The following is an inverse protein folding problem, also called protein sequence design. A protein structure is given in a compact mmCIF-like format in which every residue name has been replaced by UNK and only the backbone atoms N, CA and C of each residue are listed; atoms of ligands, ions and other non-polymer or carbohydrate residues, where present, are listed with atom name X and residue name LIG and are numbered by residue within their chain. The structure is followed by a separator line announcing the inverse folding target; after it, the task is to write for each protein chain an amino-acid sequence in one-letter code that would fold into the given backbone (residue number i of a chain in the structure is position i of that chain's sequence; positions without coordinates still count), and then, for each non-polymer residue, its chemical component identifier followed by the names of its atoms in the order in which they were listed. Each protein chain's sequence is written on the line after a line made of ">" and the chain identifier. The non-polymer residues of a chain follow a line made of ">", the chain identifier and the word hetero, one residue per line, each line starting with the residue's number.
data_IF_887728380377
#
_entry.id   IF_887728380377
#
_cell.length_a   1.000
_cell.length_b   1.000
_cell.length_c   1.000
_cell.angle_alpha   90.00
_cell.angle_beta   90.00
_cell.angle_gamma   90.00
#
_symmetry.space_group_name_H-M   'P 1'
#
loop_
_entity.id
_entity.type
_entity.pdbx_description
1 polymer ?
#
# COMPACT_ATOMS: atom_id res chain seq x y z
N UNK A 1 -1.04 -14.85 -25.03
CA UNK A 1 -0.86 -14.08 -23.94
C UNK A 1 -1.52 -14.56 -22.87
N UNK A 2 -3.23 -15.39 -23.19
CA UNK A 2 -4.09 -15.57 -22.05
C UNK A 2 -4.50 -16.57 -22.07
N UNK A 3 -4.47 -17.55 -23.06
CA UNK A 3 -4.58 -19.20 -22.88
C UNK A 3 -4.69 -20.02 -21.57
N UNK A 4 -3.80 -19.77 -21.14
CA UNK A 4 -4.04 -20.73 -19.81
C UNK A 4 -4.16 -19.75 -18.63
N UNK A 5 -4.83 -18.00 -18.31
CA UNK A 5 -5.34 -17.82 -17.72
C UNK A 5 -3.55 -16.57 -16.95
N UNK A 6 -2.42 -17.21 -17.43
CA UNK A 6 -1.17 -16.61 -17.05
C UNK A 6 -0.49 -17.09 -15.90
N UNK A 7 -1.29 -18.32 -15.38
CA UNK A 7 -0.92 -18.72 -14.15
C UNK A 7 -1.45 -17.83 -12.88
N UNK A 8 -1.86 -16.29 -12.67
CA UNK A 8 -2.81 -16.06 -11.48
C UNK A 8 -3.85 -16.10 -11.45
N UNK A 9 -4.49 -17.29 -12.95
CA UNK A 9 -6.18 -17.21 -13.14
C UNK A 9 -5.85 -18.59 -13.30
N UNK A 10 -6.36 -19.62 -12.90
CA UNK A 10 -6.67 -21.37 -13.23
C UNK A 10 -7.33 -21.23 -14.87
N UNK A 11 -8.22 -20.00 -15.18
CA UNK A 11 -8.89 -19.93 -16.64
C UNK A 11 -8.59 -18.80 -17.67
N UNK A 12 -7.80 -18.97 -18.65
CA UNK A 12 -8.43 -17.65 -20.00
C UNK A 12 -9.31 -17.11 -19.47
N UNK A 13 -10.66 -17.52 -19.24
CA UNK A 13 -11.93 -16.86 -18.90
C UNK A 13 -11.80 -15.75 -17.78
N UNK A 14 -11.27 -16.56 -16.59
CA UNK A 14 -11.23 -15.88 -15.24
C UNK A 14 -10.37 -14.37 -15.48
N UNK A 15 -9.45 -14.91 -15.93
CA UNK A 15 -7.77 -13.64 -16.82
C UNK A 15 -8.59 -12.55 -17.67
N UNK A 16 -9.15 -12.98 -18.28
CA UNK A 16 -9.92 -11.94 -19.15
C UNK A 16 -10.83 -11.64 -18.77
N UNK A 17 -11.92 -11.74 -17.55
CA UNK A 17 -12.98 -11.47 -16.80
C UNK A 17 -12.05 -10.01 -15.75
N UNK A 18 -11.17 -10.82 -14.78
CA UNK A 18 -10.41 -9.84 -14.15
C UNK A 18 -9.08 -8.60 -14.87
N UNK A 19 -8.73 -8.60 -16.01
CA UNK A 19 -8.49 -7.59 -16.73
C UNK A 19 -9.43 -6.79 -17.35
N UNK A 20 -9.93 -7.22 -17.92
CA UNK A 20 -11.32 -5.90 -18.32
C UNK A 20 -12.63 -5.47 -17.24
N UNK A 21 -12.47 -6.02 -16.34
CA UNK A 21 -13.55 -5.84 -15.36
C UNK A 21 -12.98 -5.78 -13.91
N UNK A 22 -12.02 -6.03 -13.38
CA UNK A 22 -11.95 -6.29 -11.54
C UNK A 22 -10.65 -5.22 -11.56
N UNK A 23 -9.78 -4.74 -12.38
CA UNK A 23 -8.56 -3.44 -12.46
C UNK A 23 -9.23 -2.24 -12.18
N UNK A 24 -8.98 -1.47 -11.17
CA UNK A 24 -9.09 -0.12 -11.20
C UNK A 24 -8.93 0.73 -12.79
N UNK A 25 -9.70 1.44 -12.89
CA UNK A 25 -9.14 2.28 -14.52
C UNK A 25 -9.22 3.60 -13.91
N UNK A 26 -8.08 4.71 -14.79
CA UNK A 26 -7.72 6.19 -14.66
C UNK A 26 -7.63 6.87 -15.47
N UNK A 27 -8.08 7.62 -16.11
CA UNK A 27 -8.00 8.80 -16.90
C UNK A 27 -7.04 9.46 -16.53
N UNK A 28 -5.69 9.44 -16.37
CA UNK A 28 -4.71 10.53 -15.87
C UNK A 28 -4.63 11.84 -17.11
N UNK A 29 -5.06 13.03 -16.76
CA UNK A 29 -4.74 14.39 -18.06
C UNK A 29 -3.51 14.65 -17.83
N UNK A 30 -2.78 13.98 -17.11
CA UNK A 30 -1.28 14.60 -16.97
C UNK A 30 -0.33 13.89 -17.82
N UNK A 31 0.97 14.43 -18.70
CA UNK A 31 2.13 13.34 -19.25
C UNK A 31 2.53 12.60 -18.67
N UNK A 32 2.87 12.89 -16.69
CA UNK A 32 3.17 12.41 -15.75
C UNK A 32 3.04 12.08 -15.21
N UNK A 33 3.69 11.09 -13.89
CA UNK A 33 2.70 11.40 -12.36
C UNK A 33 4.31 10.90 -11.76
N UNK A 34 4.31 11.66 -10.93
CA UNK A 34 5.16 12.06 -10.08
C UNK A 34 5.93 11.25 -8.91
N UNK A 35 7.48 10.19 -8.56
CA UNK A 35 6.87 9.93 -7.27
C UNK A 35 8.35 10.49 -6.53
N UNK A 36 8.17 11.16 -5.51
CA UNK A 36 9.01 12.18 -5.15
C UNK A 36 9.00 11.37 -3.11
N UNK A 37 10.58 11.79 -2.81
CA UNK A 37 10.25 12.14 -1.58
C UNK A 37 9.55 12.73 -0.58
N UNK A 38 8.63 12.38 0.53
CA UNK A 38 7.51 12.90 0.60
C UNK A 38 8.21 14.46 1.30
N UNK A 39 9.03 14.58 2.19
CA UNK A 39 9.86 15.52 2.55
C UNK A 39 10.47 16.29 1.75
N UNK A 40 10.34 16.22 0.27
CA UNK A 40 10.47 17.15 -0.53
C UNK A 40 9.27 17.48 -1.35
N UNK A 41 8.08 17.46 -1.03
CA UNK A 41 6.76 18.06 -1.36
C UNK A 41 6.61 18.91 -0.76
N UNK A 42 5.66 20.17 -1.45
CA UNK A 42 5.06 21.11 -1.03
C UNK A 42 3.50 20.53 -0.59
N UNK A 43 3.10 20.86 0.43
CA UNK A 43 1.58 21.11 1.15
C UNK A 43 0.72 21.17 -0.23
N UNK A 44 1.12 22.28 -1.17
CA UNK A 44 -0.13 22.55 -2.26
C UNK A 44 -0.06 21.05 -3.50
N UNK A 45 0.93 20.59 -3.57
CA UNK A 45 1.18 19.79 -4.31
C UNK A 45 0.20 18.34 -4.61
N UNK A 46 -0.45 17.99 -5.52
CA UNK A 46 -1.44 17.10 -5.77
C UNK A 46 -1.18 15.50 -5.09
N UNK A 47 -0.78 15.26 -4.19
CA UNK A 47 -0.33 14.25 -3.63
C UNK A 47 -1.23 13.40 -3.60
N UNK A 48 -1.68 12.05 -4.48
CA UNK A 48 -2.80 11.23 -4.53
C UNK A 48 -2.53 9.95 -3.48
N UNK A 49 -0.94 9.22 -3.09
CA UNK A 49 -0.73 8.52 -2.04
C UNK A 49 0.39 8.46 -2.06
N UNK A 50 1.10 7.93 -0.37
CA UNK A 50 2.08 7.68 0.10
C UNK A 50 2.79 6.48 0.33
N UNK A 51 3.71 5.99 -0.45
CA UNK A 51 4.21 4.34 -0.18
C UNK A 51 5.03 4.68 0.81
N UNK A 52 4.76 3.48 1.61
CA UNK A 52 5.97 3.02 2.55
C UNK A 52 6.34 1.77 2.07
N UNK A 53 7.44 1.64 2.14
CA UNK A 53 8.47 0.51 2.05
C UNK A 53 8.54 -0.17 3.61
N UNK A 54 8.22 -1.07 4.09
CA UNK A 54 8.14 -1.48 5.65
C UNK A 54 8.39 -2.84 5.48
N UNK A 55 9.29 -3.20 6.69
CA UNK A 55 9.30 -5.08 7.18
C UNK A 55 8.66 -4.88 8.05
N UNK A 56 7.99 -6.27 8.07
CA UNK A 56 7.15 -6.96 8.95
C UNK A 56 6.68 -6.14 10.17
N UNK A 57 7.37 -5.74 10.90
CA UNK A 57 7.26 -4.77 12.51
C UNK A 57 6.48 -3.50 11.81
N UNK A 58 7.43 -2.91 10.78
CA UNK A 58 6.70 -1.52 10.76
C UNK A 58 5.06 -1.63 10.28
N UNK A 59 5.27 -2.73 9.30
CA UNK A 59 3.92 -2.75 8.86
C UNK A 59 2.85 -3.19 10.35
N UNK A 60 2.88 -3.99 11.38
CA UNK A 60 2.28 -4.26 12.01
C UNK A 60 1.78 -2.61 12.70
N UNK A 61 2.61 -1.95 13.09
CA UNK A 61 2.46 -0.60 13.65
C UNK A 61 1.68 0.26 12.81
N UNK A 62 2.28 0.40 11.65
CA UNK A 62 1.14 1.08 10.78
C UNK A 62 -0.28 0.55 10.27
N UNK A 63 -0.41 -0.80 10.26
CA UNK A 63 -1.78 -1.46 9.98
C UNK A 63 -2.61 -0.99 11.42
N UNK A 64 -1.82 -1.27 13.11
CA UNK A 64 -2.55 -0.83 13.76
C UNK A 64 -3.29 0.51 13.65
N UNK A 65 -2.13 1.68 13.93
CA UNK A 65 -2.82 3.00 13.34
C UNK A 65 -3.72 3.06 12.23
N UNK A 66 -3.57 2.45 11.10
CA UNK A 66 -4.46 2.72 10.25
C UNK A 66 -6.28 2.18 10.78
N UNK A 67 -5.65 1.17 11.49
CA UNK A 67 -7.40 0.78 12.16
C UNK A 67 -8.06 1.82 13.39
N UNK A 68 -6.62 2.49 13.94
CA UNK A 68 -7.42 3.09 14.72
C UNK A 68 -8.35 4.93 14.61
N UNK A 69 -7.61 5.09 13.14
CA UNK A 69 -8.02 5.98 12.29
C UNK A 69 -9.19 6.05 11.48
N UNK A 70 -10.72 4.58 11.58
CA UNK A 70 -11.41 4.29 10.65
C UNK A 70 -12.43 3.35 11.56
N UNK A 71 -13.67 3.23 10.58
CA UNK A 71 -14.25 2.04 10.99
C UNK A 71 -14.43 0.95 10.56
N UNK A 72 -14.63 -0.23 11.24
CA UNK A 72 -14.79 -1.75 10.85
C UNK A 72 -13.47 -2.44 11.20
N UNK A 73 -13.20 -3.65 10.60
CA UNK A 73 -11.80 -4.46 11.20
C UNK A 73 -10.74 -4.50 10.17
N UNK A 74 -11.12 -4.12 8.75
CA UNK A 74 -10.21 -4.67 7.80
C UNK A 74 -9.59 -3.31 7.23
N UNK A 75 -8.45 -2.46 8.24
CA UNK A 75 -8.06 -1.26 7.72
C UNK A 75 -7.26 -1.16 6.46
N UNK A 76 -6.77 -2.46 6.17
CA UNK A 76 -6.16 -2.49 5.15
C UNK A 76 -6.50 -3.54 3.53
N UNK A 77 -6.70 -3.43 2.49
CA UNK A 77 -7.32 -3.79 1.26
C UNK A 77 -5.54 -4.63 1.06
N UNK A 78 -5.87 -6.26 0.32
CA UNK A 78 -4.88 -6.81 -0.30
C UNK A 78 -5.38 -7.58 -1.72
N UNK A 79 -4.84 -6.57 -2.66
CA UNK A 79 -5.43 -6.65 -4.06
C UNK A 79 -4.81 -7.43 -4.80
N UNK A 80 -4.99 -8.64 -5.59
CA UNK A 80 -4.62 -9.48 -6.37
C UNK A 80 -4.14 -8.77 -7.60
N UNK A 81 -2.97 -8.06 -7.98
CA UNK A 81 -2.54 -7.83 -9.38
C UNK A 81 -1.00 -7.39 -9.23
N UNK A 82 -0.58 -6.72 -10.19
CA UNK A 82 0.95 -6.10 -10.75
C UNK A 82 0.95 -5.16 -9.56
N UNK A 83 2.38 -5.35 -8.62
CA UNK A 83 3.26 -4.68 -8.22
C UNK A 83 2.96 -3.25 -7.76
N UNK A 84 3.17 -2.63 -9.22
CA UNK A 84 2.77 -1.09 -10.13
C UNK A 84 0.90 -0.90 -9.31
N UNK A 85 0.26 -1.50 -9.55
CA UNK A 85 -1.36 -1.03 -9.70
C UNK A 85 -1.06 -1.18 -8.25
N UNK A 86 -0.67 -1.94 -6.77
CA UNK A 86 -0.86 -1.69 -5.47
C UNK A 86 -0.50 -0.55 -5.14
N UNK A 87 0.46 0.15 -5.83
CA UNK A 87 1.26 1.00 -5.34
C UNK A 87 0.20 2.83 -6.41
N UNK A 88 -0.66 2.50 -7.15
CA UNK A 88 -1.27 3.12 -8.34
C UNK A 88 -2.21 3.01 -8.37
N UNK A 89 -3.59 2.54 -9.10
CA UNK A 89 -4.59 2.32 -9.37
C UNK A 89 -5.20 1.84 -8.57
N UNK A 90 -4.59 0.97 -7.34
CA UNK A 90 -5.80 0.47 -6.52
C UNK A 90 -5.45 1.45 -4.97
N UNK A 91 -4.81 1.88 -4.87
CA UNK A 91 -4.40 3.02 -3.73
C UNK A 91 -5.36 4.33 -4.21
N UNK A 92 -5.14 4.77 -5.45
CA UNK A 92 -6.49 5.64 -5.72
C UNK A 92 -7.70 5.43 -6.14
N UNK A 93 -8.01 3.93 -6.39
CA UNK A 93 -9.29 3.46 -6.13
C UNK A 93 -9.79 3.84 -4.45
N UNK A 94 -9.02 3.11 -3.68
CA UNK A 94 -9.42 4.01 -2.16
C UNK A 94 -9.48 5.24 -2.00
N UNK A 95 -8.75 6.11 -2.41
CA UNK A 95 -8.62 7.19 -2.48
C UNK A 95 -9.90 8.28 -2.59
N UNK A 96 -11.00 7.54 -3.92
CA UNK A 96 -12.04 8.14 -4.05
C UNK A 96 -13.34 7.60 -3.17
N UNK A 97 -12.71 7.02 -1.86
CA UNK A 97 -13.95 6.04 -1.06
C UNK A 97 -14.10 7.01 0.03
N UNK A 98 -15.48 7.18 1.00
CA UNK A 98 -15.45 7.98 2.09
C UNK A 98 -14.45 6.92 3.56
N UNK A 99 -14.70 5.92 3.18
CA UNK A 99 -13.70 5.07 3.91
C UNK A 99 -12.64 4.32 3.42
N UNK A 100 -11.18 5.17 3.22
CA UNK A 100 -10.84 4.81 2.20
C UNK A 100 -9.07 3.30 3.10
N UNK A 101 -9.18 2.28 2.55
CA UNK A 101 -8.12 1.17 3.37
C UNK A 101 -6.59 1.81 2.67
N UNK A 102 -5.84 1.62 2.83
CA UNK A 102 -4.49 1.10 3.02
C UNK A 102 -4.71 0.19 2.07
N UNK A 103 -3.81 -0.18 1.08
CA UNK A 103 -3.09 -0.83 0.09
C UNK A 103 -2.03 -1.45 0.22
N UNK A 104 -2.04 -3.18 0.73
CA UNK A 104 -1.09 -4.04 0.81
C UNK A 104 0.18 -4.25 -0.64
N UNK A 105 1.03 -4.31 -1.24
CA UNK A 105 1.63 -4.64 -2.83
C UNK A 105 3.17 -5.60 -2.06
N UNK A 106 3.53 -5.73 -3.05
CA UNK A 106 5.03 -6.25 -3.41
C UNK A 106 4.80 -7.94 -3.04
N UNK A 107 3.80 -8.44 -2.99
CA UNK A 107 3.26 -9.89 -3.01
C UNK A 107 3.52 -10.48 -4.49
N UNK A 108 3.63 -9.43 -5.67
CA UNK A 108 3.92 -10.70 -6.79
C UNK A 108 5.15 -11.35 -6.60
N UNK A 109 5.49 -12.12 -7.25
CA UNK A 109 6.80 -13.20 -7.60
C UNK A 109 7.73 -11.92 -8.33
N UNK A 110 7.05 -12.03 -9.36
CA UNK A 110 7.89 -11.05 -10.28
C UNK A 110 8.28 -9.73 -10.33
N UNK A 111 7.88 -8.85 -9.35
CA UNK A 111 8.24 -7.59 -8.27
C UNK A 111 9.07 -8.30 -7.12
N UNK A 112 9.01 -9.27 -6.51
CA UNK A 112 10.19 -9.28 -5.22
C UNK A 112 11.04 -9.76 -5.98
N UNK A 113 11.14 -10.30 -6.98
CA UNK A 113 12.84 -10.68 -7.44
C UNK A 113 13.74 -9.78 -8.48
N UNK A 114 13.05 -8.59 -8.80
CA UNK A 114 13.35 -7.27 -9.24
C UNK A 114 13.65 -6.46 -7.63
N UNK A 115 12.70 -6.53 -6.45
CA UNK A 115 13.07 -5.80 -5.97
C UNK A 115 14.45 -6.15 -4.82
N UNK A 116 14.48 -7.39 -4.43
CA UNK A 116 15.57 -8.08 -3.80
C UNK A 116 16.49 -7.41 -3.75
N UNK A 117 17.15 -6.55 -5.32
CA UNK A 117 18.31 -6.46 -5.54
C UNK A 117 18.74 -5.06 -5.01
N UNK A 118 17.37 -4.39 -4.42
CA UNK A 118 17.65 -3.16 -3.83
C UNK A 118 16.77 -3.21 -1.90
N UNK A 119 16.13 -3.90 -1.80
CA UNK A 119 15.08 -3.94 -0.47
C UNK A 119 15.69 -5.63 -0.43
N UNK A 120 15.44 -5.47 1.26
CA UNK A 120 15.71 -7.04 1.89
C UNK A 120 14.42 -7.77 1.16
N UNK A 121 14.52 -9.25 1.42
CA UNK A 121 13.55 -10.29 1.08
C UNK A 121 12.26 -9.70 1.93
N UNK A 122 12.41 -9.51 3.33
CA UNK A 122 10.73 -9.11 3.85
C UNK A 122 10.06 -7.74 4.01
N UNK A 123 10.48 -6.95 3.02
CA UNK A 123 10.12 -5.88 2.30
C UNK A 123 8.82 -5.81 1.53
N UNK A 124 7.59 -5.44 2.09
CA UNK A 124 6.69 -5.54 2.06
C UNK A 124 6.29 -3.67 1.49
N UNK A 125 5.19 -3.78 0.85
CA UNK A 125 4.99 -2.19 0.10
C UNK A 125 3.29 -1.77 0.97
N UNK A 126 3.60 -1.05 2.08
CA UNK A 126 1.77 -0.08 2.50
C UNK A 126 1.89 1.40 1.48
N UNK A 127 0.73 1.22 1.42
CA UNK A 127 0.39 2.52 0.32
C UNK A 127 -0.92 3.23 1.06
N UNK A 128 -0.97 4.33 1.24
CA UNK A 128 -1.80 5.30 1.98
C UNK A 128 -2.12 6.11 1.01
N UNK A 129 -4.17 5.90 0.93
CA UNK A 129 -4.69 6.90 0.00
C UNK A 129 -4.40 8.58 0.67
N UNK A 130 -3.96 9.54 0.39
CA UNK A 130 -3.84 10.81 1.07
C UNK A 130 -4.75 10.92 2.16
N UNK A 131 -6.21 11.03 1.99
CA UNK A 131 -7.07 11.07 2.52
C UNK A 131 -7.38 10.34 4.39
N UNK A 132 -6.31 8.74 3.92
CA UNK A 132 -6.08 8.28 4.77
C UNK A 132 -4.87 8.58 5.98
N UNK A 133 -4.03 8.78 5.00
CA UNK A 133 -2.84 8.73 5.19
C UNK A 133 -2.80 10.75 6.27
N UNK A 134 -3.29 11.52 6.01
CA UNK A 134 -3.94 12.80 6.70
C UNK A 134 -4.27 12.35 8.22
N UNK A 135 -5.37 11.26 8.13
CA UNK A 135 -5.98 11.16 9.44
C UNK A 135 -5.24 10.09 10.45
N UNK A 136 -3.86 9.39 9.53
CA UNK A 136 -3.41 8.17 9.81
C UNK A 136 -2.24 9.74 10.93
N UNK A 137 -1.32 10.76 10.40
CA UNK A 137 -0.84 11.82 10.47
C UNK A 137 -1.47 12.50 11.98
N UNK A 138 -2.41 12.74 11.99
CA UNK A 138 -3.82 13.49 13.04
C UNK A 138 -3.36 12.57 14.49
N UNK A 139 -3.43 11.10 14.33
CA UNK A 139 -3.36 10.29 15.60
C UNK A 139 -2.36 9.83 16.28
N UNK A 140 -0.94 10.26 14.86
CA UNK A 140 0.01 9.39 15.28
C UNK A 140 1.02 10.37 16.56
N UNK A 141 0.47 11.08 17.08
CA UNK A 141 1.08 11.51 18.05
C UNK A 141 1.02 11.07 19.69
N UNK A 142 -0.39 10.32 19.73
CA UNK A 142 -1.07 9.85 20.26
C UNK A 142 -1.63 8.49 20.20
N UNK A 143 -0.81 7.96 19.65
CA UNK A 143 -1.02 6.29 19.02
C UNK A 143 -0.34 4.89 19.40
N UNK A 144 -0.94 3.67 19.05
CA UNK A 144 0.30 2.95 19.37
C UNK A 144 1.47 2.99 19.44
N UNK A 145 2.32 3.86 19.16
CA UNK A 145 3.21 3.96 18.96
C UNK A 145 4.40 4.43 20.48
N UNK A 146 3.14 4.88 21.09
CA UNK A 146 3.29 5.46 22.43
C UNK A 146 3.09 4.57 23.41
N UNK A 147 2.88 3.59 23.37
CA UNK A 147 2.37 2.14 24.50
C UNK A 147 3.77 1.57 24.85
N UNK A 148 3.59 1.45 26.04
CA UNK A 148 4.71 0.36 26.26
C UNK A 148 5.27 -1.25 25.65
N UNK A 149 4.62 -1.60 25.32
CA UNK A 149 4.41 -3.02 24.71
C UNK A 149 5.12 -2.51 23.36
N UNK A 150 5.08 -1.41 22.61
CA UNK A 150 5.60 -1.15 21.73
C UNK A 150 6.83 -0.58 21.48
N UNK A 151 7.18 -0.21 22.35
CA UNK A 151 8.26 0.45 22.85
C UNK A 151 9.28 -0.06 22.98
N UNK A 152 8.61 -1.37 23.99
CA UNK A 152 9.88 -2.46 24.10
C UNK A 152 9.93 -3.28 22.91
N UNK A 153 9.07 -3.38 22.08
CA UNK A 153 9.23 -4.21 20.87
C UNK A 153 10.11 -3.50 19.90
N UNK A 154 10.25 -2.51 19.65
CA UNK A 154 11.29 -0.92 19.00
C UNK A 154 12.39 -1.41 19.05
N UNK A 155 12.63 -1.74 20.48
CA UNK A 155 14.03 -1.76 21.46
C UNK A 155 14.79 -2.94 21.35
N UNK A 156 13.66 -4.26 21.29
CA UNK A 156 14.40 -5.14 20.98
C UNK A 156 14.58 -5.23 19.56
N UNK A 157 14.44 -4.51 18.44
CA UNK A 157 14.67 -5.14 17.23
C UNK A 157 16.08 -3.95 16.61
N UNK A 158 16.09 -2.75 17.03
CA UNK A 158 17.07 -2.09 17.40
C UNK A 158 18.58 -2.80 17.76
N UNK A 159 18.62 -3.73 18.63
CA UNK A 159 19.68 -4.09 18.72
C UNK A 159 20.06 -5.55 18.00
N UNK A 160 19.25 -6.26 16.96
CA UNK A 160 19.80 -7.05 15.82
C UNK A 160 19.81 -6.22 14.35
#
# INVERSE_FOLDING_TARGET
>A
MLEYGERRHCSAELARDWILHGLPRYDIPYEYVLFKPLSRTESAENIRSVIFPVSPMELAGLFVLAGSVMTGTDPVQVPQGADCNTITAFAYAQADLDAPRAVMGMLGVDGREVMKKRFRDDILTLTLPKPLFDRMEEEADDCVFQIPSWKRLVKTIRKR
#
